data_IF_163953264378
#
_entry.id   IF_163953264378
#
_cell.length_a   1.000
_cell.length_b   1.000
_cell.length_c   1.000
_cell.angle_alpha   90.00
_cell.angle_beta   90.00
_cell.angle_gamma   90.00
#
_symmetry.space_group_name_H-M   'P 1'
#
loop_
_entity.id
_entity.type
_entity.pdbx_description
1 polymer ?
#
# COMPACT_ATOMS: atom_id res chain seq x y z
N UNK A 1 -14.86 -4.45 -48.06
CA UNK A 1 -14.75 -3.29 -47.18
C UNK A 1 -15.92 -2.28 -47.70
N UNK A 2 -16.55 -1.57 -46.88
CA UNK A 2 -17.50 -0.84 -47.54
C UNK A 2 -17.48 0.68 -46.49
N UNK A 3 -16.57 1.51 -47.03
CA UNK A 3 -16.08 3.20 -46.15
C UNK A 3 -17.83 3.65 -46.28
N UNK A 4 -17.96 4.47 -45.08
CA UNK A 4 -19.22 5.16 -44.29
C UNK A 4 -18.75 6.50 -43.64
N UNK A 5 -18.98 7.66 -44.20
CA UNK A 5 -19.24 8.59 -43.74
C UNK A 5 -18.80 8.86 -42.03
N UNK A 6 -17.90 9.04 -41.71
CA UNK A 6 -17.39 8.53 -40.09
C UNK A 6 -18.50 9.79 -38.55
N UNK A 7 -19.53 10.19 -39.34
CA UNK A 7 -20.38 11.29 -38.64
C UNK A 7 -21.57 10.44 -37.95
N UNK A 8 -22.19 10.05 -37.01
CA UNK A 8 -21.46 9.80 -35.92
C UNK A 8 -20.43 8.88 -35.68
N UNK A 9 -19.34 8.15 -35.60
CA UNK A 9 -18.43 7.21 -35.50
C UNK A 9 -18.71 6.74 -34.06
N UNK A 10 -19.10 5.32 -34.20
CA UNK A 10 -19.66 4.51 -33.36
C UNK A 10 -18.00 3.89 -32.93
N UNK A 11 -18.31 3.63 -31.25
CA UNK A 11 -16.77 3.53 -30.53
C UNK A 11 -16.45 2.20 -30.73
N UNK A 12 -17.35 1.79 -31.19
CA UNK A 12 -16.71 0.11 -31.33
C UNK A 12 -15.92 -0.07 -32.05
N UNK A 13 -15.44 1.01 -33.36
CA UNK A 13 -14.57 0.71 -34.23
C UNK A 13 -13.45 1.18 -33.72
N UNK A 14 -13.57 1.62 -32.51
CA UNK A 14 -12.11 1.96 -31.67
C UNK A 14 -11.94 1.28 -30.73
N UNK A 15 -12.44 -0.16 -30.72
CA UNK A 15 -11.66 -1.04 -29.92
C UNK A 15 -11.36 -2.47 -30.32
N UNK A 16 -10.29 -2.87 -29.58
CA UNK A 16 -10.14 -3.85 -29.79
C UNK A 16 -10.24 -5.42 -28.64
N UNK A 17 -10.52 -6.40 -28.85
CA UNK A 17 -10.58 -7.20 -27.47
C UNK A 17 -9.49 -7.99 -27.23
N UNK A 18 -9.29 -8.31 -26.54
CA UNK A 18 -8.08 -8.76 -25.62
C UNK A 18 -8.05 -10.05 -24.77
N UNK A 19 -7.38 -11.37 -25.31
CA UNK A 19 -8.12 -12.33 -24.62
C UNK A 19 -7.21 -12.33 -23.50
N UNK A 20 -7.86 -12.31 -22.12
CA UNK A 20 -7.75 -12.70 -20.55
C UNK A 20 -7.48 -14.00 -19.83
N UNK A 21 -6.59 -14.35 -19.58
CA UNK A 21 -6.72 -15.76 -18.72
C UNK A 21 -5.89 -15.33 -17.23
N UNK A 22 -5.81 -16.79 -16.19
CA UNK A 22 -4.98 -17.36 -15.30
C UNK A 22 -4.28 -18.33 -16.16
N UNK A 23 -2.60 -18.71 -15.79
CA UNK A 23 -2.23 -19.71 -15.69
C UNK A 23 -2.96 -21.00 -14.99
N UNK A 24 -2.89 -22.59 -15.87
CA UNK A 24 -3.33 -23.23 -15.21
C UNK A 24 -3.20 -24.22 -13.85
N UNK A 25 -1.64 -23.09 -13.82
CA UNK A 25 -1.12 -23.21 -12.36
C UNK A 25 -0.31 -22.60 -11.74
N UNK A 26 -0.72 -21.94 -10.85
CA UNK A 26 -1.05 -20.13 -10.10
C UNK A 26 0.74 -20.06 -9.86
N UNK A 27 1.42 -19.06 -10.72
CA UNK A 27 2.32 -18.96 -9.87
C UNK A 27 2.02 -17.03 -9.23
N UNK A 28 2.51 -17.57 -7.75
CA UNK A 28 2.64 -15.91 -7.27
C UNK A 28 4.09 -15.79 -7.19
N UNK A 29 4.07 -14.27 -7.27
CA UNK A 29 5.02 -13.52 -6.27
C UNK A 29 4.82 -12.95 -5.05
N UNK A 30 3.45 -12.34 -4.75
CA UNK A 30 3.04 -11.55 -3.88
C UNK A 30 1.51 -12.79 -3.06
N UNK A 31 2.46 -13.68 -1.93
CA UNK A 31 1.48 -14.32 -1.30
C UNK A 31 0.73 -13.49 -0.31
N UNK A 32 -0.67 -13.45 0.06
CA UNK A 32 -1.24 -12.98 1.40
C UNK A 32 -1.69 -14.64 1.71
N UNK A 33 -1.07 -15.21 2.93
CA UNK A 33 -1.19 -16.06 3.80
C UNK A 33 -2.78 -16.08 4.22
N UNK A 34 -3.45 -16.84 4.13
CA UNK A 34 -4.97 -16.56 4.46
C UNK A 34 -5.31 -16.53 5.59
N UNK A 35 -4.11 -17.00 6.63
CA UNK A 35 -4.41 -17.04 8.05
C UNK A 35 -3.83 -15.24 8.61
N UNK A 36 -2.71 -14.65 8.10
CA UNK A 36 -3.25 -13.38 8.07
C UNK A 36 -3.79 -12.37 7.41
N UNK A 37 -4.00 -11.28 8.01
CA UNK A 37 -4.58 -9.71 7.75
C UNK A 37 -3.71 -9.01 6.59
N UNK A 38 -4.06 -9.27 5.35
CA UNK A 38 -3.16 -8.08 4.48
C UNK A 38 -3.11 -6.50 4.66
N UNK A 39 -2.02 -6.14 4.45
CA UNK A 39 -1.90 -4.53 4.45
C UNK A 39 -2.55 -3.65 3.87
N UNK A 40 -3.40 -2.75 4.64
CA UNK A 40 -4.33 -1.88 3.76
C UNK A 40 -3.75 -1.53 1.82
N UNK A 41 -5.16 -1.63 1.60
CA UNK A 41 -4.40 -1.32 0.24
C UNK A 41 -4.93 0.16 -0.22
N UNK A 42 -3.81 1.13 -0.67
CA UNK A 42 -3.69 2.78 -0.89
C UNK A 42 -5.24 3.09 -1.82
N UNK A 43 -5.30 4.40 -1.68
CA UNK A 43 -6.37 5.33 -1.93
C UNK A 43 -8.06 4.41 -1.77
N UNK A 44 -7.77 3.82 -0.90
CA UNK A 44 -9.05 3.38 -0.10
C UNK A 44 -9.60 3.89 1.02
N UNK A 45 -9.09 4.70 1.54
CA UNK A 45 -9.92 5.72 2.63
C UNK A 45 -11.01 5.32 2.89
N UNK A 46 -12.06 5.72 2.02
CA UNK A 46 -13.51 5.63 2.49
C UNK A 46 -13.75 4.14 2.52
N UNK A 47 -12.72 2.79 2.44
CA UNK A 47 -13.11 1.82 2.77
C UNK A 47 -12.23 1.39 4.16
N UNK A 48 -12.22 2.40 4.78
CA UNK A 48 -11.12 2.66 5.90
C UNK A 48 -9.43 2.33 6.16
N UNK A 49 -9.36 1.36 4.51
CA UNK A 49 -7.48 1.01 4.31
C UNK A 49 -6.80 2.65 4.62
N UNK A 50 -6.25 2.43 5.92
CA UNK A 50 -5.64 3.68 6.53
C UNK A 50 -4.13 2.95 6.22
N UNK A 51 -3.16 3.39 5.62
CA UNK A 51 -1.97 3.42 5.85
C UNK A 51 -0.86 4.89 6.39
N UNK A 52 -1.17 4.33 7.67
CA UNK A 52 -0.35 4.60 8.33
C UNK A 52 0.90 3.65 9.32
N UNK A 53 1.49 4.40 10.47
CA UNK A 53 2.69 3.98 10.82
C UNK A 53 2.05 2.60 12.05
N UNK A 54 0.67 2.77 12.56
CA UNK A 54 0.39 1.68 13.37
C UNK A 54 -0.48 0.62 12.62
N UNK A 55 -0.30 0.87 11.42
CA UNK A 55 -1.16 -0.44 10.75
C UNK A 55 0.31 -1.14 10.13
N UNK A 56 1.22 -0.37 9.83
CA UNK A 56 2.62 -0.96 9.88
C UNK A 56 2.95 -1.91 10.62
N UNK A 57 3.03 -1.37 12.38
CA UNK A 57 3.43 -1.89 13.17
C UNK A 57 2.12 -3.47 13.69
N UNK A 58 0.90 -3.25 13.63
CA UNK A 58 -0.15 -4.29 13.84
C UNK A 58 -0.07 -5.75 12.27
N UNK A 59 0.86 -4.87 11.33
CA UNK A 59 0.85 -6.05 10.21
C UNK A 59 2.25 -6.66 10.48
N UNK A 60 3.16 -6.38 10.60
CA UNK A 60 4.19 -6.71 11.41
C UNK A 60 4.34 -7.85 12.52
N UNK A 61 3.42 -7.05 13.69
CA UNK A 61 3.43 -8.09 14.53
C UNK A 61 2.70 -9.34 14.41
N UNK A 62 2.18 -9.64 12.90
CA UNK A 62 1.76 -11.26 12.71
C UNK A 62 2.66 -12.19 12.65
N UNK A 63 3.97 -11.42 12.22
CA UNK A 63 4.76 -12.04 11.57
C UNK A 63 6.27 -12.63 12.87
N UNK A 64 6.54 -13.81 12.55
CA UNK A 64 8.01 -14.11 13.35
C UNK A 64 9.26 -13.38 12.56
N UNK A 65 9.87 -13.80 13.13
CA UNK A 65 11.76 -12.79 12.63
C UNK A 65 12.27 -13.87 10.95
N UNK A 66 11.97 -14.98 11.72
CA UNK A 66 11.92 -16.29 10.11
C UNK A 66 11.21 -15.76 9.26
N UNK A 67 9.83 -15.24 9.53
CA UNK A 67 8.56 -15.24 8.51
C UNK A 67 9.27 -13.49 7.60
N UNK A 68 9.85 -12.87 7.98
CA UNK A 68 10.60 -11.57 7.39
C UNK A 68 10.44 -11.49 5.75
N UNK A 69 10.83 -12.83 4.92
CA UNK A 69 10.39 -12.65 3.61
C UNK A 69 8.90 -12.78 3.23
N UNK A 70 8.31 -13.68 4.17
CA UNK A 70 6.61 -13.75 3.85
C UNK A 70 5.65 -12.23 4.14
N UNK A 71 6.43 -11.39 5.10
CA UNK A 71 6.06 -10.36 5.86
C UNK A 71 6.10 -9.42 4.66
N UNK A 72 7.33 -9.19 4.06
CA UNK A 72 7.17 -8.60 2.59
C UNK A 72 6.82 -8.92 1.80
N UNK A 73 7.21 -9.72 1.32
CA UNK A 73 5.99 -10.52 -0.07
C UNK A 73 4.38 -10.18 0.11
N UNK A 74 4.11 -8.71 -0.04
CA UNK A 74 2.93 -7.86 -0.09
C UNK A 74 3.36 -6.59 -0.61
N UNK A 75 3.09 -6.14 -2.24
CA UNK A 75 3.25 -5.36 -3.12
C UNK A 75 2.64 -3.75 -2.03
N UNK A 76 1.38 -4.27 -1.20
CA UNK A 76 1.37 -2.98 -0.62
C UNK A 76 1.70 -2.21 0.20
N UNK A 77 3.16 -3.42 1.21
CA UNK A 77 3.79 -3.17 2.29
C UNK A 77 4.90 -2.55 1.49
N UNK A 78 5.49 -2.99 0.18
CA UNK A 78 7.00 -2.64 -0.71
C UNK A 78 6.53 -0.87 -1.20
N UNK A 79 5.14 -0.45 -1.51
CA UNK A 79 4.30 0.26 -2.07
C UNK A 79 5.12 1.32 -0.37
N UNK A 80 4.29 1.33 0.31
CA UNK A 80 4.24 1.70 1.35
C UNK A 80 5.92 2.36 1.67
N UNK A 81 6.28 1.37 2.02
CA UNK A 81 8.17 1.79 2.26
C UNK A 81 8.48 2.20 1.70
N UNK A 82 8.17 2.45 0.23
CA UNK A 82 8.62 3.02 -0.89
C UNK A 82 8.93 4.32 -0.84
N UNK A 83 7.02 4.75 -0.61
CA UNK A 83 6.21 5.92 -0.77
C UNK A 83 6.43 6.51 1.06
N UNK A 84 6.76 5.76 1.77
CA UNK A 84 7.11 6.37 2.93
C UNK A 84 7.69 8.48 3.39
N UNK A 85 6.94 8.70 3.52
CA UNK A 85 7.90 9.87 4.16
C UNK A 85 8.60 10.36 5.11
N UNK A 86 8.29 9.63 6.33
CA UNK A 86 9.12 9.18 7.73
C UNK A 86 10.37 9.20 7.38
N UNK A 87 10.57 7.68 6.58
CA UNK A 87 12.06 7.78 6.51
C UNK A 87 12.25 6.90 4.75
N UNK A 88 12.80 7.57 4.22
CA UNK A 88 12.77 7.34 2.46
C UNK A 88 14.10 6.46 2.51
N UNK A 89 12.87 5.09 2.29
CA UNK A 89 13.35 3.91 2.34
C UNK A 89 14.08 3.16 0.51
N UNK A 90 13.23 4.19 -0.03
CA UNK A 90 13.35 3.66 -1.53
C UNK A 90 14.44 3.28 -2.03
N UNK A 91 15.72 3.94 -1.96
CA UNK A 91 16.97 3.78 -2.23
C UNK A 91 17.84 2.83 -1.76
N UNK A 92 17.12 2.44 -0.81
CA UNK A 92 17.84 0.83 -0.24
C UNK A 92 17.23 -0.22 -0.07
N UNK A 93 16.03 -0.12 -1.09
CA UNK A 93 15.14 -1.15 -0.90
C UNK A 93 15.65 -1.96 -2.26
N UNK A 94 16.81 -2.06 -2.90
CA UNK A 94 17.20 -2.91 -4.06
C UNK A 94 17.27 -4.31 -3.98
N UNK A 95 18.38 -4.57 -2.25
CA UNK A 95 18.63 -5.92 -2.08
C UNK A 95 17.33 -6.58 -1.66
N UNK A 96 16.66 -5.96 -1.00
CA UNK A 96 14.99 -6.64 -0.88
C UNK A 96 14.02 -6.85 -1.78
N UNK A 97 13.87 -5.83 -2.85
CA UNK A 97 13.33 -6.36 -4.48
C UNK A 97 13.69 -7.43 -4.88
N UNK A 98 15.17 -7.99 -4.73
CA UNK A 98 15.77 -8.77 -5.77
C UNK A 98 15.41 -10.22 -4.89
N UNK A 99 15.23 -9.94 -3.38
CA UNK A 99 15.00 -11.25 -3.10
C UNK A 99 13.72 -11.27 -2.72
N UNK A 100 13.03 -10.50 -2.51
CA UNK A 100 11.28 -10.26 -2.74
C UNK A 100 11.03 -11.56 -4.50
N UNK A 101 11.79 -11.07 -5.67
CA UNK A 101 11.52 -11.58 -6.83
C UNK A 101 12.19 -12.76 -6.56
N UNK A 102 13.25 -13.21 -6.47
CA UNK A 102 13.93 -14.80 -6.19
C UNK A 102 13.63 -15.53 -5.19
N UNK A 103 12.51 -14.74 -4.58
CA UNK A 103 11.88 -15.32 -3.24
C UNK A 103 13.02 -16.47 -2.48
N UNK A 104 14.22 -15.47 -2.40
CA UNK A 104 15.03 -16.02 -1.03
C UNK A 104 14.98 -15.77 -0.09
N UNK A 105 15.07 -16.30 1.05
CA UNK A 105 15.17 -16.10 2.03
C UNK A 105 16.33 -15.38 2.67
N UNK A 106 17.56 -15.67 2.31
CA UNK A 106 18.56 -15.46 2.99
C UNK A 106 18.80 -14.06 2.56
N UNK A 107 18.40 -13.50 1.21
CA UNK A 107 19.20 -11.97 0.63
C UNK A 107 17.88 -11.21 2.25
N UNK A 108 16.65 -11.98 2.13
CA UNK A 108 15.41 -10.75 2.83
C UNK A 108 16.23 -10.89 4.12
N UNK A 109 16.85 -11.78 5.05
CA UNK A 109 16.79 -11.87 6.12
C UNK A 109 18.24 -10.60 6.50
N UNK A 110 19.08 -11.10 5.52
CA UNK A 110 19.89 -9.91 5.38
C UNK A 110 19.66 -8.49 5.55
N UNK A 111 18.81 -8.29 4.40
CA UNK A 111 18.15 -7.09 4.43
C UNK A 111 17.36 -6.53 5.48
N UNK A 112 16.75 -7.08 6.50
CA UNK A 112 16.12 -7.13 7.98
C UNK A 112 16.93 -6.51 8.69
N UNK A 113 18.69 -7.09 9.14
CA UNK A 113 19.55 -6.75 9.88
C UNK A 113 20.07 -4.73 9.16
N UNK A 114 19.60 -4.49 8.69
CA UNK A 114 20.21 -3.22 7.81
C UNK A 114 20.03 -1.93 8.63
N UNK A 115 20.72 -1.19 9.22
CA UNK A 115 20.34 -0.14 10.04
C UNK A 115 19.18 0.70 9.44
N UNK A 116 18.68 0.96 8.26
CA UNK A 116 17.82 2.06 7.94
C UNK A 116 16.38 0.68 8.42
N UNK A 117 16.10 -0.40 8.47
CA UNK A 117 15.18 -1.84 8.87
C UNK A 117 15.15 -1.46 10.24
N UNK A 118 16.48 -1.24 11.25
CA UNK A 118 16.56 -1.42 12.21
C UNK A 118 15.83 -0.01 13.27
N UNK A 119 15.82 0.59 11.92
CA UNK A 119 15.16 2.51 13.16
C UNK A 119 13.70 2.31 12.33
N UNK A 120 13.30 1.60 11.39
CA UNK A 120 12.26 0.97 11.50
C UNK A 120 11.27 -0.03 12.49
N UNK A 121 12.15 -0.56 13.16
CA UNK A 121 12.35 -1.88 14.75
C UNK A 121 11.78 -0.97 15.09
N UNK A 122 12.60 0.02 15.49
CA UNK A 122 13.02 1.00 17.17
C UNK A 122 11.52 1.66 16.78
N UNK A 123 10.74 2.62 16.22
CA UNK A 123 9.91 3.22 15.67
C UNK A 123 8.75 2.48 16.50
N UNK A 124 8.48 0.85 15.44
CA UNK A 124 7.75 -0.03 16.24
C UNK A 124 7.50 -0.46 17.42
N UNK A 125 8.49 -0.62 18.22
CA UNK A 125 8.95 -0.57 19.63
C UNK A 125 8.52 0.40 20.37
N UNK A 126 8.64 2.02 19.96
CA UNK A 126 8.74 3.37 20.61
C UNK A 126 7.10 3.09 20.52
N UNK A 127 6.34 3.06 19.13
CA UNK A 127 4.78 2.67 19.49
C UNK A 127 3.99 2.08 20.57
N UNK A 128 4.61 1.47 21.09
CA UNK A 128 4.01 0.07 22.00
C UNK A 128 4.26 1.20 23.30
N UNK A 129 4.53 1.98 23.96
CA UNK A 129 4.57 2.44 25.36
C UNK A 129 4.24 3.71 25.65
N UNK A 130 4.65 4.69 24.16
CA UNK A 130 3.62 6.13 24.76
C UNK A 130 2.57 5.58 23.56
N UNK A 131 1.62 6.42 24.27
CA UNK A 131 0.37 6.64 23.31
C UNK A 131 1.43 8.55 23.06
N UNK A 132 2.26 8.44 22.31
CA UNK A 132 2.51 9.62 21.25
C UNK A 132 1.54 9.48 20.36
N UNK A 133 0.78 10.91 21.15
CA UNK A 133 0.08 12.34 19.80
C UNK A 133 1.31 12.22 19.49
N UNK A 134 1.68 11.82 18.44
CA UNK A 134 2.46 12.52 17.62
C UNK A 134 0.71 13.27 16.57
N UNK A 135 1.01 14.65 17.83
CA UNK A 135 0.83 15.80 16.94
C UNK A 135 1.00 16.44 15.72
N UNK A 136 0.50 15.82 14.74
CA UNK A 136 0.55 16.20 13.60
C UNK A 136 0.14 15.27 12.00
N UNK A 137 -0.64 13.93 12.93
CA UNK A 137 -1.82 13.84 11.99
C UNK A 137 -2.85 14.34 12.90
N UNK A 138 -3.42 15.37 11.72
CA UNK A 138 -4.29 15.71 12.09
C UNK A 138 -5.70 14.89 11.51
N UNK A 139 -6.26 14.53 12.54
CA UNK A 139 -7.45 13.31 12.32
C UNK A 139 -8.14 14.06 10.89
N UNK A 140 -8.44 13.58 9.94
CA UNK A 140 -8.91 13.74 8.79
C UNK A 140 -10.67 12.98 8.67
N UNK A 141 -11.30 13.75 7.74
CA UNK A 141 -12.56 13.18 7.46
C UNK A 141 -12.64 13.06 5.99
N UNK A 142 -13.48 11.96 5.47
CA UNK A 142 -13.57 12.30 4.11
C UNK A 142 -15.40 12.44 3.88
N UNK A 143 -15.34 13.54 2.77
CA UNK A 143 -16.36 14.26 2.55
C UNK A 143 -17.25 13.83 2.07
N UNK A 144 -18.31 13.46 2.43
CA UNK A 144 -19.42 12.43 2.27
C UNK A 144 -20.15 12.90 0.43
N UNK A 145 -19.99 14.20 0.22
CA UNK A 145 -20.24 15.09 -1.44
C UNK A 145 -19.09 14.12 -2.03
N UNK A 146 -17.84 14.92 -1.87
CA UNK A 146 -17.09 15.02 -3.26
C UNK A 146 -15.63 14.18 -2.83
N UNK A 147 -15.89 13.22 -1.48
CA UNK A 147 -14.74 12.43 -1.58
C UNK A 147 -13.68 12.85 -1.02
N UNK A 148 -13.29 14.17 -1.25
CA UNK A 148 -11.88 14.88 -0.78
C UNK A 148 -11.77 14.83 0.87
N UNK A 149 -10.75 14.72 1.20
CA UNK A 149 -10.04 14.66 2.30
C UNK A 149 -9.95 15.68 2.90
N UNK A 150 -10.48 16.00 4.14
CA UNK A 150 -10.40 17.13 4.84
C UNK A 150 -9.44 17.28 6.54
N UNK A 151 -9.48 18.12 6.36
CA UNK A 151 -8.60 18.27 8.10
C UNK A 151 -9.92 18.30 8.66
N UNK A 152 -9.74 17.63 9.94
CA UNK A 152 -10.50 17.61 10.84
C UNK A 152 -10.88 19.03 11.79
N UNK A 153 -9.76 19.90 11.69
CA UNK A 153 -10.55 21.35 12.24
C UNK A 153 -11.38 21.88 11.31
N UNK A 154 -11.63 21.52 10.13
CA UNK A 154 -13.11 21.91 9.30
C UNK A 154 -14.43 20.91 9.24
N UNK A 155 -15.31 21.95 9.50
CA UNK A 155 -16.61 21.19 9.58
C UNK A 155 -17.73 21.68 7.98
N UNK A 156 -16.39 22.02 7.29
CA UNK A 156 -16.65 22.25 5.95
C UNK A 156 -16.32 21.66 5.02
N UNK A 157 -16.26 20.47 3.82
CA UNK A 157 -15.28 20.30 3.03
C UNK A 157 -14.92 21.46 2.08
N UNK A 158 -13.08 21.47 2.24
CA UNK A 158 -12.43 22.84 1.51
C UNK A 158 -12.64 22.53 -0.05
N UNK A 159 -13.01 21.74 -0.62
CA UNK A 159 -13.33 21.61 -2.55
C UNK A 159 -14.86 21.69 -2.56
N UNK A 160 -15.85 21.58 -1.81
CA UNK A 160 -16.83 21.36 -1.58
C UNK A 160 -17.92 22.70 -0.98
N UNK A 161 -17.40 22.93 -0.06
CA UNK A 161 -17.89 23.94 0.56
C UNK A 161 -19.20 23.13 1.40
N UNK A 162 -19.56 21.82 1.25
CA UNK A 162 -20.59 21.21 2.11
C UNK A 162 -20.17 20.83 3.08
N UNK A 163 -21.16 20.70 4.44
CA UNK A 163 -20.60 20.30 5.75
C UNK A 163 -20.65 19.03 6.05
N UNK A 164 -19.73 18.40 7.26
CA UNK A 164 -19.69 17.51 7.26
C UNK A 164 -20.56 16.22 7.03
#
# INVERSE_FOLDING_TARGET
EVSKLARPLPVEYLLVDVPVSTPMTPVYTFRSDSSKTPFPIENRLLDKHIQDFNALSSYFHQFTPDQFLSAVSDFHILLYLATMEMLPLKNFMGPLLQAVKEKDASGAAEWSRSEQWATVEQLMASSRDGGAHMDGIQSEWTCPHCTFLNPSHLTACDMCSLPR
#
